data_IF_058751559813
#
_entry.id   IF_058751559813
#
_cell.length_a   1.000
_cell.length_b   1.000
_cell.length_c   1.000
_cell.angle_alpha   90.00
_cell.angle_beta   90.00
_cell.angle_gamma   90.00
#
_symmetry.space_group_name_H-M   'P 1'
#
loop_
_entity.id
_entity.type
_entity.pdbx_description
1 polymer ?
#
# COMPACT_ATOMS: atom_id res chain seq x y z
N UNK A 1 13.30 21.22 -0.75
CA UNK A 1 12.45 19.57 -0.88
C UNK A 1 12.56 18.69 -0.08
N UNK A 2 11.58 18.79 1.23
CA UNK A 2 11.86 17.44 1.92
C UNK A 2 11.36 16.49 1.75
N UNK A 3 12.19 15.55 1.83
CA UNK A 3 12.35 14.03 1.34
C UNK A 3 11.13 13.30 2.47
N UNK A 4 10.25 13.02 2.30
CA UNK A 4 9.36 11.76 3.23
C UNK A 4 10.09 10.77 3.69
N UNK A 5 10.06 10.57 4.99
CA UNK A 5 10.48 9.48 5.20
C UNK A 5 10.12 8.33 5.10
N UNK A 6 10.22 7.10 4.61
CA UNK A 6 9.58 5.83 3.90
C UNK A 6 9.74 5.06 5.16
N UNK A 7 8.68 4.37 5.58
CA UNK A 7 8.46 3.70 6.84
C UNK A 7 9.42 2.49 6.97
N UNK A 8 10.45 2.76 7.94
CA UNK A 8 11.33 1.35 8.26
C UNK A 8 10.68 0.76 9.13
N UNK A 9 10.47 -0.82 9.09
CA UNK A 9 9.48 -1.88 9.90
C UNK A 9 9.89 -1.48 11.71
N UNK A 10 10.48 -0.61 11.87
CA UNK A 10 11.35 -0.66 13.14
C UNK A 10 11.22 0.75 13.97
N UNK A 11 10.45 1.59 13.27
CA UNK A 11 11.12 3.12 13.84
C UNK A 11 9.51 4.03 13.15
N UNK A 12 8.70 4.17 14.61
CA UNK A 12 8.31 5.85 14.85
C UNK A 12 7.38 6.00 13.06
N UNK A 13 5.90 5.87 13.43
CA UNK A 13 5.10 6.72 12.55
C UNK A 13 5.59 8.17 12.57
N UNK A 14 5.49 8.20 11.50
CA UNK A 14 5.84 10.00 11.17
C UNK A 14 4.44 10.63 11.07
N UNK A 15 4.24 11.63 11.75
CA UNK A 15 3.19 12.38 12.25
C UNK A 15 2.94 13.00 10.57
N UNK A 16 3.61 13.26 9.25
CA UNK A 16 3.24 13.73 8.03
C UNK A 16 2.76 12.41 7.33
N UNK A 17 1.30 12.90 6.90
CA UNK A 17 1.14 11.78 5.46
C UNK A 17 2.00 12.21 4.17
N UNK A 18 3.08 11.47 3.95
CA UNK A 18 3.92 11.52 2.97
C UNK A 18 2.76 11.86 1.46
N UNK A 19 2.93 12.70 0.70
CA UNK A 19 2.60 13.50 -0.42
C UNK A 19 2.99 12.41 -1.54
N UNK A 20 4.17 11.53 -1.48
CA UNK A 20 4.41 10.85 -2.52
C UNK A 20 5.26 9.91 -1.50
N UNK A 21 5.67 8.42 -2.81
CA UNK A 21 6.10 7.21 -2.47
C UNK A 21 7.21 6.92 -3.37
N UNK A 22 8.48 6.70 -3.39
CA UNK A 22 9.52 6.10 -3.68
C UNK A 22 9.51 4.73 -3.56
N UNK A 23 10.02 3.86 -4.98
CA UNK A 23 10.11 2.82 -4.91
C UNK A 23 10.62 2.09 -3.72
N UNK A 24 10.38 0.86 -3.40
CA UNK A 24 10.37 -0.15 -2.26
C UNK A 24 10.26 0.65 -0.81
N UNK A 25 9.61 2.09 -0.74
CA UNK A 25 9.05 1.91 -0.07
C UNK A 25 7.88 1.17 0.40
N UNK A 26 7.14 1.12 1.99
CA UNK A 26 6.44 0.14 2.53
C UNK A 26 4.87 1.25 2.97
N UNK A 27 4.08 1.78 2.59
CA UNK A 27 2.95 2.55 3.27
C UNK A 27 1.69 1.87 3.29
N UNK A 28 0.80 2.55 4.64
CA UNK A 28 -0.63 2.28 4.94
C UNK A 28 -1.35 3.34 3.34
N UNK A 29 -1.77 3.50 2.51
CA UNK A 29 -2.60 3.99 1.94
C UNK A 29 -4.34 3.00 1.57
N UNK A 30 -5.45 4.13 1.14
CA UNK A 30 -6.88 4.37 0.91
C UNK A 30 -6.57 3.97 -0.22
N UNK A 31 -7.34 3.06 -1.09
CA UNK A 31 -7.20 2.75 -2.85
C UNK A 31 -8.76 3.00 -2.57
N UNK A 32 -9.37 3.55 -3.84
CA UNK A 32 -10.68 3.51 -4.02
C UNK A 32 -10.66 2.97 -5.83
N UNK A 33 -11.42 1.80 -6.12
CA UNK A 33 -12.04 1.32 -7.07
C UNK A 33 -13.23 1.78 -7.40
N UNK A 34 -13.86 2.02 -9.19
CA UNK A 34 -15.18 1.89 -9.53
C UNK A 34 -15.61 0.67 -9.67
N UNK A 35 -15.46 0.05 -10.01
CA UNK A 35 -16.36 -1.38 -9.57
C UNK A 35 -16.52 -1.75 -8.19
N UNK A 36 -17.63 -2.36 -7.99
CA UNK A 36 -17.90 -3.17 -6.13
C UNK A 36 -16.92 -4.41 -6.42
N UNK A 37 -15.91 -5.16 -5.44
CA UNK A 37 -15.16 -5.70 -5.90
C UNK A 37 -15.47 -6.93 -4.63
N UNK A 38 -14.84 -7.85 -4.31
CA UNK A 38 -15.34 -8.98 -2.89
C UNK A 38 -14.12 -8.82 -2.70
N UNK A 39 -13.80 -8.11 -0.98
CA UNK A 39 -12.32 -8.04 -0.52
C UNK A 39 -12.28 -8.58 1.40
N UNK A 40 -11.77 -9.08 1.65
CA UNK A 40 -11.29 -9.35 2.89
C UNK A 40 -10.24 -9.16 3.64
N UNK A 41 -10.32 -8.96 4.80
CA UNK A 41 -8.96 -8.91 5.72
C UNK A 41 -8.01 -10.05 5.43
N UNK A 42 -6.76 -9.43 5.46
CA UNK A 42 -5.66 -10.14 5.22
C UNK A 42 -6.06 -11.77 6.33
N UNK A 43 -6.08 -11.22 7.87
CA UNK A 43 -6.01 -11.72 8.96
C UNK A 43 -7.13 -12.78 8.71
N UNK A 44 -8.26 -12.79 8.18
CA UNK A 44 -9.27 -13.96 8.35
C UNK A 44 -9.02 -14.48 7.00
N UNK A 45 -8.77 -14.46 5.95
CA UNK A 45 -8.91 -14.78 4.86
C UNK A 45 -7.57 -14.47 3.99
N UNK A 46 -6.42 -15.18 3.75
CA UNK A 46 -5.20 -14.32 3.47
C UNK A 46 -5.10 -14.67 1.86
N UNK A 47 -5.68 -15.26 1.26
CA UNK A 47 -6.19 -15.43 -0.17
C UNK A 47 -6.73 -14.58 -1.01
N UNK A 48 -7.85 -14.13 0.00
CA UNK A 48 -8.67 -12.97 -1.20
C UNK A 48 -8.24 -11.42 -0.51
N UNK A 49 -7.35 -11.39 0.95
CA UNK A 49 -6.92 -9.99 1.10
C UNK A 49 -5.47 -10.60 0.50
N UNK A 50 -4.52 -10.69 -0.41
CA UNK A 50 -3.75 -10.20 -0.93
C UNK A 50 -4.18 -9.55 -2.05
N UNK A 51 -3.43 -8.06 -2.79
CA UNK A 51 -4.01 -7.68 -4.31
C UNK A 51 -2.42 -7.28 -4.41
N UNK A 52 -2.63 -6.97 -5.97
CA UNK A 52 -1.22 -6.21 -6.77
C UNK A 52 -1.87 -5.21 -7.86
N UNK A 53 -1.24 -4.32 -7.65
CA UNK A 53 -1.71 -2.86 -8.03
C UNK A 53 -0.50 -3.06 -9.68
N UNK A 54 -0.75 -3.31 -10.84
CA UNK A 54 -0.55 -3.39 -12.02
C UNK A 54 -0.76 -1.81 -12.92
N UNK A 55 -0.04 -1.41 -13.62
CA UNK A 55 0.38 -0.17 -14.24
C UNK A 55 0.78 -0.70 -15.37
N UNK A 56 0.65 -0.63 -17.17
CA UNK A 56 1.12 -0.69 -18.25
C UNK A 56 1.97 -2.11 -18.22
N UNK A 57 1.13 -2.96 -18.05
CA UNK A 57 1.60 -4.51 -17.94
C UNK A 57 2.47 -4.99 -16.91
N UNK A 58 3.13 -3.52 -15.77
CA UNK A 58 4.08 -3.83 -15.03
C UNK A 58 3.64 -4.06 -13.63
N UNK A 59 3.64 -4.87 -12.85
CA UNK A 59 3.50 -4.94 -11.33
C UNK A 59 4.45 -3.66 -10.68
N UNK A 60 3.80 -2.78 -9.45
CA UNK A 60 4.08 -1.36 -9.37
C UNK A 60 4.50 -1.59 -8.00
N UNK A 61 3.43 -2.31 -7.01
CA UNK A 61 2.59 -2.61 -5.71
C UNK A 61 2.50 -3.95 -5.36
N UNK A 62 2.28 -4.57 -4.28
CA UNK A 62 2.10 -5.97 -3.68
C UNK A 62 1.41 -5.32 -2.00
N UNK A 63 0.74 -5.57 -1.59
CA UNK A 63 -0.51 -5.32 -0.58
C UNK A 63 -0.48 -6.52 0.11
N UNK A 64 -1.41 -6.03 1.21
CA UNK A 64 -2.53 -7.13 2.43
C UNK A 64 -3.67 -5.89 2.48
N UNK A 65 -4.88 -6.09 2.54
CA UNK A 65 -6.15 -5.58 3.69
C UNK A 65 -6.07 -5.94 5.03
#
# INVERSE_FOLDING_TARGET
MKKAKVTDPKKKKTKRKPLFVKNGAVVVCRVQVTNLICIEKFSDFPQLGRFTLRTEGKTIAVGKV
#
